data_IF_673430278592
#
_entry.id   IF_673430278592
#
_cell.length_a   1.000
_cell.length_b   1.000
_cell.length_c   1.000
_cell.angle_alpha   90.00
_cell.angle_beta   90.00
_cell.angle_gamma   90.00
#
_symmetry.space_group_name_H-M   'P 1'
#
loop_
_entity.id
_entity.type
_entity.pdbx_description
1 polymer ?
#
# COMPACT_ATOMS: atom_id res chain seq x y z
N UNK A 1 20.21 -6.61 26.90
CA UNK A 1 18.75 -6.29 25.64
C UNK A 1 17.63 -5.58 26.02
N UNK A 2 17.84 -4.60 26.09
CA UNK A 2 16.38 -3.70 26.07
C UNK A 2 15.19 -4.44 25.73
N UNK A 3 14.37 -4.73 26.54
CA UNK A 3 12.98 -5.18 26.17
C UNK A 3 12.36 -3.81 25.62
N UNK A 4 11.71 -3.86 24.01
CA UNK A 4 11.21 -2.93 23.44
C UNK A 4 9.86 -2.66 23.98
N UNK A 5 9.68 -1.80 24.84
CA UNK A 5 8.53 -1.63 25.83
C UNK A 5 7.16 -1.08 24.76
N UNK A 6 6.15 -1.62 24.40
CA UNK A 6 5.54 -1.50 23.32
C UNK A 6 3.80 -0.76 23.83
N UNK A 7 4.10 0.06 25.35
CA UNK A 7 2.59 0.03 26.07
C UNK A 7 1.90 1.70 25.38
N UNK A 8 2.78 2.08 24.41
CA UNK A 8 2.43 3.79 24.19
C UNK A 8 2.15 3.89 23.15
N UNK A 9 1.35 2.90 21.76
CA UNK A 9 0.74 2.97 20.68
C UNK A 9 -0.51 3.64 20.59
N UNK A 10 -0.59 4.36 21.10
CA UNK A 10 -2.14 5.12 20.74
C UNK A 10 -2.28 5.36 19.46
N UNK A 11 -3.25 5.23 18.79
CA UNK A 11 -3.86 6.12 17.17
C UNK A 11 -4.77 6.61 17.49
N UNK A 12 -4.37 8.08 18.15
CA UNK A 12 -5.67 8.71 17.98
C UNK A 12 -6.06 8.93 16.60
N UNK A 13 -6.68 8.49 15.55
CA UNK A 13 -7.49 8.65 14.76
C UNK A 13 -7.89 9.75 14.45
N UNK A 14 -7.93 10.99 14.43
CA UNK A 14 -7.40 12.20 14.07
C UNK A 14 -7.62 12.73 12.65
N UNK A 15 -9.10 11.96 12.14
CA UNK A 15 -9.60 12.68 10.34
C UNK A 15 -10.17 10.58 10.02
N UNK A 16 -11.11 10.53 10.02
CA UNK A 16 -11.78 9.63 9.52
C UNK A 16 -11.21 9.31 8.23
N UNK A 17 -10.55 7.56 8.23
CA UNK A 17 -9.70 7.60 6.72
C UNK A 17 -11.03 7.10 5.64
N UNK A 18 -11.34 8.26 5.03
CA UNK A 18 -12.45 7.83 4.02
C UNK A 18 -11.70 7.64 3.21
N UNK A 19 -11.65 6.25 2.82
CA UNK A 19 -11.28 6.11 1.42
C UNK A 19 -12.57 5.57 0.53
N UNK A 20 -12.90 6.72 -0.31
CA UNK A 20 -13.91 7.12 -1.37
C UNK A 20 -13.20 6.04 -2.82
N UNK A 21 -14.18 4.96 -2.58
CA UNK A 21 -14.26 3.84 -3.33
C UNK A 21 -14.68 4.15 -4.95
N UNK A 22 -14.07 4.25 -5.44
CA UNK A 22 -14.44 4.36 -7.15
C UNK A 22 -14.36 3.18 -7.98
N UNK A 23 -15.82 2.91 -8.39
CA UNK A 23 -16.17 1.99 -9.30
C UNK A 23 -15.60 1.94 -10.84
N UNK A 24 -14.55 1.42 -10.84
CA UNK A 24 -13.45 1.15 -12.22
C UNK A 24 -14.85 0.16 -13.09
N UNK A 25 -15.08 0.56 -13.78
CA UNK A 25 -16.08 0.52 -15.00
C UNK A 25 -15.82 -0.50 -15.92
N UNK A 26 -14.50 -1.17 -15.64
CA UNK A 26 -13.66 -1.67 -16.43
C UNK A 26 -13.80 -3.05 -15.76
N UNK A 27 -14.03 -4.43 -15.64
CA UNK A 27 -14.32 -5.65 -15.07
C UNK A 27 -12.23 -6.19 -15.29
N UNK A 28 -11.56 -5.44 -14.95
CA UNK A 28 -10.20 -5.86 -14.66
C UNK A 28 -9.94 -6.75 -13.54
N UNK A 29 -9.46 -8.39 -13.95
CA UNK A 29 -9.96 -9.21 -13.24
C UNK A 29 -8.65 -8.73 -11.75
N UNK A 30 -8.91 -8.39 -10.37
CA UNK A 30 -9.34 -7.90 -9.31
C UNK A 30 -8.35 -9.02 -8.43
N UNK A 31 -8.21 -10.20 -9.37
CA UNK A 31 -7.48 -11.74 -8.54
C UNK A 31 -6.13 -10.64 -7.82
N UNK A 32 -5.59 -11.31 -6.90
CA UNK A 32 -4.53 -10.56 -6.47
C UNK A 32 -4.04 -9.70 -5.89
N UNK A 33 -5.50 -8.70 -5.82
CA UNK A 33 -5.12 -7.25 -5.99
C UNK A 33 -5.34 -6.95 -4.56
N UNK A 34 -4.37 -6.00 -3.80
CA UNK A 34 -4.15 -5.58 -2.85
C UNK A 34 -4.72 -3.94 -3.09
N UNK A 35 -5.70 -2.71 -2.33
CA UNK A 35 -5.21 -1.06 -2.74
C UNK A 35 -4.68 -0.86 -1.40
N UNK A 36 -3.33 -0.41 -1.29
CA UNK A 36 -3.04 0.23 0.08
C UNK A 36 -2.75 1.71 -0.18
N UNK A 37 -2.78 2.47 1.41
CA UNK A 37 -2.55 3.32 1.19
C UNK A 37 -1.09 3.43 1.99
N UNK A 38 0.12 4.98 1.98
CA UNK A 38 0.70 5.09 3.36
C UNK A 38 0.21 6.13 4.17
N UNK A 39 -0.28 5.73 4.92
CA UNK A 39 -0.17 6.85 6.55
C UNK A 39 1.29 7.88 6.63
N UNK A 40 1.22 8.50 5.63
CA UNK A 40 2.76 10.00 5.92
C UNK A 40 2.07 11.49 5.89
N UNK A 41 2.76 12.57 6.44
CA UNK A 41 2.82 13.11 6.10
C UNK A 41 3.90 14.25 5.08
N UNK A 42 4.86 13.00 4.85
CA UNK A 42 5.77 13.57 3.66
C UNK A 42 5.33 12.63 2.59
N UNK A 43 5.90 14.13 1.64
CA UNK A 43 5.98 13.51 0.19
C UNK A 43 6.51 12.33 -0.62
N UNK A 44 5.42 11.08 -1.56
CA UNK A 44 6.44 9.87 -1.53
C UNK A 44 7.45 10.09 -2.82
N UNK A 45 8.55 9.81 -2.96
CA UNK A 45 8.77 10.12 -4.15
C UNK A 45 8.26 8.20 -4.92
N UNK A 46 7.46 8.50 -5.57
CA UNK A 46 6.47 7.13 -5.95
C UNK A 46 7.24 6.11 -7.14
N UNK A 47 8.66 6.48 -8.01
CA UNK A 47 9.66 5.50 -8.46
C UNK A 47 10.54 4.83 -7.33
N UNK A 48 11.03 5.41 -6.00
CA UNK A 48 11.75 4.69 -5.19
C UNK A 48 10.96 3.77 -4.67
N UNK A 49 9.88 4.10 -4.13
CA UNK A 49 8.62 3.39 -3.51
C UNK A 49 8.99 1.68 -4.37
N UNK A 50 8.27 2.15 -5.63
CA UNK A 50 7.54 0.97 -6.16
C UNK A 50 8.90 0.00 -6.37
N UNK A 51 10.50 0.17 -6.25
CA UNK A 51 10.90 -0.13 -6.52
C UNK A 51 11.23 -0.91 -5.47
N UNK A 52 11.40 -0.19 -4.28
CA UNK A 52 11.57 -0.75 -2.69
C UNK A 52 10.02 -2.12 -2.56
N UNK A 53 9.10 -1.30 -2.93
CA UNK A 53 8.03 -2.66 -2.42
C UNK A 53 7.85 -3.82 -3.05
N UNK A 54 8.68 -3.52 -4.33
CA UNK A 54 8.58 -4.64 -5.57
C UNK A 54 9.93 -5.60 -5.18
N UNK A 55 11.17 -4.92 -4.31
CA UNK A 55 12.40 -5.97 -3.72
C UNK A 55 12.06 -6.35 -2.59
N UNK A 56 10.69 -5.86 -1.89
CA UNK A 56 10.54 -6.64 -0.30
C UNK A 56 9.64 -7.84 -0.96
N UNK A 57 8.58 -7.91 -2.04
CA UNK A 57 8.14 -9.22 -2.56
C UNK A 57 8.73 -10.14 -3.38
N UNK A 58 8.97 -11.04 -2.67
CA UNK A 58 10.16 -12.58 -2.91
C UNK A 58 9.24 -13.55 -3.79
N UNK A 59 7.91 -13.61 -3.89
CA UNK A 59 7.35 -14.62 -5.08
C UNK A 59 7.86 -14.56 -6.54
N UNK A 60 8.07 -15.13 -7.05
CA UNK A 60 8.68 -15.40 -9.05
C UNK A 60 8.06 -14.37 -9.14
N UNK A 61 7.10 -13.94 -9.59
CA UNK A 61 6.52 -12.94 -10.30
C UNK A 61 6.31 -11.68 -10.53
N UNK A 62 6.82 -11.41 -9.37
CA UNK A 62 6.90 -9.92 -9.09
C UNK A 62 5.75 -9.29 -8.61
N UNK A 63 5.47 -8.18 -8.36
CA UNK A 63 4.14 -7.32 -8.32
C UNK A 63 4.43 -5.93 -9.18
N UNK A 64 3.13 -5.60 -9.74
CA UNK A 64 2.95 -4.46 -10.41
C UNK A 64 2.46 -3.67 -9.43
N UNK A 65 2.71 -2.38 -9.61
CA UNK A 65 2.10 -1.61 -9.12
C UNK A 65 2.31 -0.11 -9.46
N UNK A 66 0.22 0.07 -9.30
CA UNK A 66 -0.38 1.37 -9.80
C UNK A 66 -0.47 2.26 -9.28
N UNK A 67 -0.45 3.91 -9.38
CA UNK A 67 -0.61 4.73 -8.22
C UNK A 67 -2.35 5.87 -8.58
N UNK A 68 -2.61 5.33 -7.31
CA UNK A 68 -4.09 5.93 -7.52
C UNK A 68 -4.87 6.82 -7.17
N UNK A 69 -3.64 8.17 -6.65
CA UNK A 69 -3.73 9.34 -6.23
C UNK A 69 -3.76 9.08 -4.55
N UNK A 70 -3.70 10.37 -3.91
CA UNK A 70 -4.04 10.60 -2.62
C UNK A 70 -3.09 9.59 -1.76
N UNK A 71 -2.02 9.36 -1.89
CA UNK A 71 -1.32 7.91 -1.77
C UNK A 71 -1.60 6.91 -1.72
N UNK A 72 -2.24 6.46 -2.29
CA UNK A 72 -3.09 5.24 -2.53
C UNK A 72 -2.70 4.54 -3.77
N UNK A 73 -2.43 3.16 -3.63
CA UNK A 73 -1.92 2.22 -4.79
C UNK A 73 -2.24 1.10 -4.62
N UNK A 74 -2.07 0.60 -6.05
CA UNK A 74 -3.10 -0.97 -6.14
C UNK A 74 -1.83 -1.47 -6.58
N UNK A 75 -1.22 -2.67 -5.59
CA UNK A 75 -0.87 -3.90 -5.78
C UNK A 75 -1.48 -4.83 -6.51
N UNK A 76 -0.74 -5.50 -7.24
CA UNK A 76 -1.24 -6.81 -8.12
C UNK A 76 -0.36 -7.65 -8.22
N UNK A 77 -0.89 -8.67 -7.29
CA UNK A 77 0.49 -9.55 -7.33
C UNK A 77 -0.03 -11.10 -8.04
N UNK A 78 1.41 -11.49 -9.06
CA UNK A 78 1.04 -12.73 -9.59
C UNK A 78 1.65 -13.88 -8.82
N UNK A 79 1.24 -15.10 -9.28
CA UNK A 79 1.23 -16.32 -9.18
C UNK A 79 2.04 -16.94 -10.04
N UNK A 80 2.71 -18.59 -9.37
CA UNK A 80 3.21 -18.95 -10.65
C UNK A 80 2.50 -20.17 -11.83
#
# INVERSE_FOLDING_TARGET
>A
MEEVNMENLSFEAKEDLVMTMRKIEDVQNLSLCLVGRFLTERAIYVPIMKERMAEVWQPLRGVSIRDMGVITFLFQFSHL
#
